data_IF_791502365708
#
_entry.id   IF_791502365708
#
_cell.length_a   1.000
_cell.length_b   1.000
_cell.length_c   1.000
_cell.angle_alpha   90.00
_cell.angle_beta   90.00
_cell.angle_gamma   90.00
#
_symmetry.space_group_name_H-M   'P 1'
#
loop_
_entity.id
_entity.type
_entity.pdbx_description
1 polymer ?
#
# COMPACT_ATOMS: atom_id res chain seq x y z
N UNK A 1 54.96 -4.19 -13.45
CA UNK A 1 53.91 -4.05 -14.39
C UNK A 1 52.71 -4.63 -14.70
N UNK A 2 51.93 -5.28 -13.72
CA UNK A 2 50.89 -4.01 -12.94
C UNK A 2 50.52 -4.63 -11.79
N UNK A 3 50.81 -4.54 -10.87
CA UNK A 3 49.61 -4.79 -9.97
C UNK A 3 48.03 -3.79 -9.85
N UNK A 4 47.06 -4.34 -9.80
CA UNK A 4 45.82 -3.75 -9.11
C UNK A 4 44.76 -5.13 -8.37
N UNK A 5 44.60 -4.98 -7.27
CA UNK A 5 43.75 -5.74 -6.99
C UNK A 5 42.36 -5.39 -6.95
N UNK A 6 40.97 -5.41 -7.23
CA UNK A 6 39.63 -4.98 -7.35
C UNK A 6 39.00 -5.63 -6.33
N UNK A 7 38.76 -5.15 -5.33
CA UNK A 7 38.32 -5.70 -4.00
C UNK A 7 36.74 -5.46 -4.17
N UNK A 8 35.71 -5.74 -5.17
CA UNK A 8 34.45 -5.56 -5.43
C UNK A 8 33.47 -5.96 -4.14
N UNK A 9 33.23 -5.06 -3.62
CA UNK A 9 32.12 -5.17 -2.35
C UNK A 9 31.10 -6.12 -2.73
N UNK A 10 30.94 -6.78 -1.75
CA UNK A 10 29.66 -7.78 -1.58
C UNK A 10 28.60 -6.60 -1.13
N UNK A 11 27.86 -6.26 -2.32
CA UNK A 11 26.50 -5.79 -2.20
C UNK A 11 25.42 -6.81 -1.83
N UNK A 12 25.05 -6.68 -0.39
CA UNK A 12 24.26 -7.35 -0.39
C UNK A 12 22.69 -6.92 -0.80
N UNK A 13 22.20 -8.15 -1.92
CA UNK A 13 21.03 -7.79 -2.72
C UNK A 13 19.50 -8.05 -1.71
N UNK A 14 18.93 -7.43 -0.84
CA UNK A 14 17.99 -7.03 -0.45
C UNK A 14 16.67 -7.12 -1.68
N UNK A 15 15.92 -8.19 -1.79
CA UNK A 15 15.31 -7.83 -2.69
C UNK A 15 14.17 -6.84 -2.92
N UNK A 16 14.43 -6.07 -3.97
CA UNK A 16 13.71 -5.07 -4.49
C UNK A 16 13.03 -5.31 -5.61
N UNK A 17 11.69 -5.52 -5.16
CA UNK A 17 10.54 -5.11 -6.29
C UNK A 17 10.33 -3.52 -6.39
N UNK A 18 10.34 -3.39 -7.90
CA UNK A 18 9.71 -2.03 -8.35
C UNK A 18 7.98 -1.71 -8.98
N UNK A 19 7.05 -1.17 -8.44
CA UNK A 19 6.38 -0.56 -8.98
C UNK A 19 6.48 0.63 -9.60
N UNK A 20 5.98 0.87 -11.23
CA UNK A 20 5.97 1.97 -11.89
C UNK A 20 4.66 1.90 -12.40
N UNK A 21 4.13 2.94 -11.87
CA UNK A 21 2.37 3.77 -12.79
C UNK A 21 2.34 3.04 -14.25
N UNK A 22 1.15 2.69 -13.65
CA UNK A 22 0.20 2.49 -15.70
C UNK A 22 -0.32 3.42 -15.96
N UNK A 23 -0.30 3.66 -17.05
CA UNK A 23 -0.94 4.35 -18.11
C UNK A 23 -2.43 3.43 -18.19
N UNK A 24 -3.59 3.58 -17.83
CA UNK A 24 -4.70 3.21 -18.32
C UNK A 24 -5.19 1.92 -16.94
N UNK A 25 -6.31 1.75 -17.29
CA UNK A 25 -6.97 0.93 -15.99
C UNK A 25 -6.23 -0.59 -15.16
N UNK A 26 -5.42 -0.76 -15.81
CA UNK A 26 -4.43 -2.10 -15.64
C UNK A 26 -3.46 -1.40 -14.72
N UNK A 27 -2.96 -2.84 -13.89
CA UNK A 27 -1.76 -2.69 -12.87
C UNK A 27 -1.05 -3.90 -13.35
N UNK A 28 0.19 -3.34 -13.71
CA UNK A 28 1.27 -4.24 -14.23
C UNK A 28 2.58 -4.30 -13.05
N UNK A 29 2.94 -5.50 -13.29
CA UNK A 29 4.03 -5.85 -12.14
C UNK A 29 5.06 -6.65 -13.15
N UNK A 30 6.24 -6.33 -12.43
CA UNK A 30 7.31 -6.96 -12.85
C UNK A 30 8.21 -7.88 -11.89
N UNK A 31 8.61 -8.81 -11.96
CA UNK A 31 9.69 -9.79 -11.40
C UNK A 31 11.16 -9.76 -11.43
N UNK A 32 12.04 -9.41 -10.85
CA UNK A 32 13.65 -9.01 -10.98
C UNK A 32 13.80 -10.43 -12.17
N UNK A 33 13.54 -11.35 -11.90
CA UNK A 33 14.19 -12.65 -11.73
C UNK A 33 13.51 -13.44 -13.79
N UNK A 34 12.67 -12.63 -13.89
CA UNK A 34 11.49 -12.84 -15.25
C UNK A 34 10.86 -11.79 -15.63
N UNK A 35 11.05 -11.10 -17.02
CA UNK A 35 10.07 -9.95 -17.65
C UNK A 35 8.65 -10.49 -18.32
N UNK A 36 8.44 -11.43 -17.16
CA UNK A 36 6.62 -12.12 -17.82
C UNK A 36 6.04 -10.96 -16.99
N UNK A 37 5.24 -10.28 -17.45
CA UNK A 37 4.47 -9.23 -17.02
C UNK A 37 3.40 -10.29 -16.12
N UNK A 38 3.04 -10.14 -14.97
CA UNK A 38 1.72 -10.99 -14.56
C UNK A 38 0.27 -9.91 -14.72
N UNK A 39 -0.13 -10.31 -15.38
CA UNK A 39 -1.85 -9.72 -15.38
C UNK A 39 -2.24 -10.27 -14.62
N UNK A 40 -2.80 -9.14 -13.46
CA UNK A 40 -3.62 -9.43 -12.46
C UNK A 40 -5.02 -9.07 -12.92
N UNK A 41 -5.57 -9.97 -12.85
CA UNK A 41 -7.21 -9.16 -13.49
C UNK A 41 -8.07 -8.49 -12.66
N UNK A 42 -8.89 -7.66 -13.88
CA UNK A 42 -9.52 -6.20 -13.27
C UNK A 42 -10.30 -6.69 -12.06
N UNK A 43 -9.71 -6.70 -10.81
CA UNK A 43 -11.30 -6.47 -9.95
C UNK A 43 -11.21 -5.04 -9.65
N UNK A 44 -10.82 -3.90 -10.57
CA UNK A 44 -10.99 -2.20 -9.96
C UNK A 44 -11.72 -1.74 -11.72
N UNK A 45 -12.86 -1.84 -11.39
CA UNK A 45 -13.42 -1.13 -12.67
C UNK A 45 -13.47 0.47 -13.06
N UNK A 46 -12.64 0.87 -11.99
CA UNK A 46 -12.44 2.40 -12.43
C UNK A 46 -10.64 2.24 -11.91
N UNK A 47 -9.97 3.54 -12.92
CA UNK A 47 -8.39 4.08 -12.56
C UNK A 47 -7.56 3.24 -11.09
N UNK A 48 -6.79 3.19 -11.37
CA UNK A 48 -5.76 2.57 -10.09
C UNK A 48 -5.17 3.58 -9.30
N UNK A 49 -5.22 3.91 -8.55
CA UNK A 49 -3.87 5.49 -7.77
C UNK A 49 -3.05 4.89 -7.18
N UNK A 50 -3.14 4.14 -6.32
CA UNK A 50 -2.10 3.38 -5.13
C UNK A 50 -2.16 1.63 -5.47
N UNK A 51 -1.17 1.18 -5.25
CA UNK A 51 -0.75 -0.11 -4.87
C UNK A 51 0.46 -0.11 -3.42
N UNK A 52 0.03 -1.61 -3.00
CA UNK A 52 0.88 -1.58 -2.10
C UNK A 52 1.10 -3.12 -1.78
N UNK A 53 2.56 -3.42 -1.50
CA UNK A 53 2.78 -4.85 -1.32
C UNK A 53 2.78 -5.35 0.53
N UNK A 54 2.36 -6.27 0.36
CA UNK A 54 2.56 -6.76 2.09
C UNK A 54 3.92 -6.62 2.60
N UNK A 55 4.43 -6.64 3.84
CA UNK A 55 5.24 -7.67 4.54
C UNK A 55 5.49 -8.94 3.78
N UNK A 56 6.75 -9.24 3.16
CA UNK A 56 7.16 -10.48 2.73
C UNK A 56 6.41 -10.87 1.36
N UNK A 57 6.00 -10.08 1.25
CA UNK A 57 5.63 -9.90 -0.81
C UNK A 57 4.00 -11.17 -1.13
N UNK A 58 3.26 -11.64 -0.08
CA UNK A 58 2.06 -12.37 -0.08
C UNK A 58 1.38 -11.71 -0.85
N UNK A 59 0.98 -10.96 -0.77
CA UNK A 59 -0.50 -10.05 -0.86
C UNK A 59 -0.27 -8.64 -1.47
N UNK A 60 -1.13 -8.40 -2.51
CA UNK A 60 -1.04 -7.28 -3.17
C UNK A 60 -1.99 -6.21 -2.48
N UNK A 61 -1.91 -5.07 -2.36
CA UNK A 61 -3.70 -4.50 -2.36
C UNK A 61 -3.46 -3.23 -3.44
N UNK A 62 -4.26 -3.45 -3.92
CA UNK A 62 -4.99 -2.13 -5.23
C UNK A 62 -6.07 -1.05 -4.94
N UNK A 63 -5.82 -0.38 -4.95
CA UNK A 63 -7.10 0.78 -4.73
C UNK A 63 -6.76 2.54 -5.91
N UNK A 64 -7.97 3.08 -6.08
CA UNK A 64 -8.51 4.28 -6.61
C UNK A 64 -9.63 4.36 -7.04
N UNK A 65 -10.14 5.03 -8.16
CA UNK A 65 -11.34 5.81 -7.96
C UNK A 65 -12.54 5.19 -7.89
N UNK A 66 -12.43 3.85 -7.66
CA UNK A 66 -13.38 2.97 -7.72
C UNK A 66 -14.23 3.26 -5.72
N UNK A 67 -13.35 3.28 -4.75
CA UNK A 67 -13.48 3.69 -3.50
C UNK A 67 -13.50 2.05 -2.66
N UNK A 68 -13.12 1.14 -3.51
CA UNK A 68 -12.81 0.20 -2.99
C UNK A 68 -11.18 -0.51 -3.25
N UNK A 69 -10.80 -1.14 -2.14
CA UNK A 69 -9.70 -1.86 -1.76
C UNK A 69 -9.74 -3.39 -2.59
N UNK A 70 -8.93 -3.47 -3.55
CA UNK A 70 -8.91 -4.99 -4.37
C UNK A 70 -7.95 -5.91 -3.31
N UNK A 71 -7.77 -7.05 -2.91
CA UNK A 71 -6.82 -7.32 -2.24
C UNK A 71 -6.43 -8.64 -3.28
N UNK A 72 -5.01 -8.54 -3.76
CA UNK A 72 -4.81 -10.27 -4.37
C UNK A 72 -3.37 -10.90 -3.82
N UNK A 73 -4.06 -12.06 -3.73
CA UNK A 73 -2.51 -13.31 -3.87
C UNK A 73 -1.60 -13.12 -4.70
N UNK A 74 -0.50 -13.00 -4.84
CA UNK A 74 1.01 -13.06 -4.97
C UNK A 74 1.33 -14.54 -5.55
N UNK A 75 0.88 -15.34 -5.11
CA UNK A 75 1.47 -16.83 -4.93
C UNK A 75 0.88 -17.37 -6.25
N UNK A 76 -0.60 -17.07 -6.25
CA UNK A 76 -0.98 -17.30 -7.57
C UNK A 76 -1.61 -16.53 -8.89
N UNK A 77 -1.82 -15.29 -8.57
CA UNK A 77 -2.39 -13.99 -9.22
C UNK A 77 -3.41 -13.68 -9.15
N UNK A 78 -4.45 -14.45 -7.91
CA UNK A 78 -5.70 -14.40 -8.17
C UNK A 78 -6.37 -13.33 -7.25
N UNK A 79 -7.32 -12.69 -7.16
CA UNK A 79 -8.36 -11.92 -6.39
C UNK A 79 -9.14 -12.69 -5.29
N UNK A 80 -8.70 -12.23 -4.30
CA UNK A 80 -8.85 -12.77 -2.77
C UNK A 80 -10.27 -11.76 -2.11
N UNK A 81 -10.02 -10.73 -2.32
CA UNK A 81 -11.52 -10.11 -2.26
C UNK A 81 -11.16 -8.53 -2.25
N UNK A 82 -12.30 -7.93 -1.51
CA UNK A 82 -12.60 -6.38 -1.74
C UNK A 82 -12.97 -6.03 -0.47
N UNK A 83 -12.02 -4.64 -0.08
CA UNK A 83 -12.16 -3.76 1.35
C UNK A 83 -13.16 -2.61 0.80
N UNK A 84 -14.35 -2.71 1.02
CA UNK A 84 -15.72 -1.36 0.45
C UNK A 84 -16.00 -0.62 1.78
N UNK A 85 -16.17 0.46 1.58
CA UNK A 85 -16.55 1.23 2.72
C UNK A 85 -15.83 2.77 2.71
N UNK A 86 -15.04 3.19 1.52
CA UNK A 86 -14.53 4.39 1.59
C UNK A 86 -15.85 5.10 0.60
N UNK A 87 -16.17 6.10 0.68
CA UNK A 87 -17.03 7.18 0.39
C UNK A 87 -16.73 8.14 -1.36
N UNK A 88 -15.57 7.95 -0.99
CA UNK A 88 -14.59 8.86 -2.53
C UNK A 88 -13.40 7.81 -2.98
N UNK A 89 -12.78 8.75 -3.57
CA UNK A 89 -12.05 8.03 -4.24
C UNK A 89 -10.33 7.67 -3.29
N UNK A 90 -9.90 6.76 -3.42
CA UNK A 90 -8.92 6.24 -2.37
C UNK A 90 -7.50 6.90 -2.83
N UNK A 91 -6.61 7.67 -2.21
CA UNK A 91 -5.48 8.22 -2.91
C UNK A 91 -4.26 7.60 -2.74
N UNK A 92 -4.23 6.79 -1.32
CA UNK A 92 -3.20 6.48 -0.99
C UNK A 92 -3.81 4.83 -0.30
N UNK A 93 -2.53 3.84 -0.25
CA UNK A 93 -2.60 2.75 0.88
C UNK A 93 -1.75 2.59 1.27
N UNK A 94 -1.05 1.87 2.45
CA UNK A 94 0.03 1.30 3.10
C UNK A 94 -0.40 0.26 4.27
N UNK A 95 0.71 -0.28 3.89
CA UNK A 95 0.63 -1.66 4.83
C UNK A 95 1.37 -1.74 6.08
N UNK A 96 0.48 -2.18 7.49
CA UNK A 96 1.55 -2.66 8.39
C UNK A 96 2.62 -3.38 8.50
N UNK A 97 3.54 -3.02 9.10
CA UNK A 97 4.42 -3.68 9.37
C UNK A 97 4.13 -5.08 9.29
N UNK A 98 3.77 -5.85 10.08
CA UNK A 98 2.77 -6.65 10.43
C UNK A 98 2.66 -7.57 9.28
N UNK A 99 1.98 -7.03 8.19
CA UNK A 99 1.02 -7.13 7.12
C UNK A 99 -0.83 -7.33 7.31
N UNK A 100 -0.51 -7.31 9.14
CA UNK A 100 -2.21 -7.26 8.82
C UNK A 100 -3.18 -6.68 8.90
N UNK A 101 -2.97 -5.51 8.76
CA UNK A 101 -3.47 -4.21 8.67
C UNK A 101 -3.06 -3.12 7.47
N UNK A 102 -4.16 -2.70 6.91
CA UNK A 102 -4.05 -1.71 5.88
C UNK A 102 -4.60 -0.59 6.30
N UNK A 103 -3.75 0.65 5.52
CA UNK A 103 -4.01 1.73 5.78
C UNK A 103 -4.59 2.25 4.55
N UNK A 104 -5.39 3.24 4.64
CA UNK A 104 -6.10 4.05 3.65
C UNK A 104 -6.70 5.03 3.86
N UNK A 105 -6.61 6.16 2.71
CA UNK A 105 -6.35 7.41 2.95
C UNK A 105 -7.50 7.89 1.82
N UNK A 106 -8.70 8.77 1.89
CA UNK A 106 -9.57 8.83 1.09
C UNK A 106 -9.69 10.11 1.03
N UNK A 107 -10.56 10.76 -0.64
CA UNK A 107 -10.78 12.16 -0.68
C UNK A 107 -12.28 12.44 -0.09
N UNK A 108 -12.42 11.31 0.53
CA UNK A 108 -13.78 12.08 1.60
C UNK A 108 -13.09 12.24 3.18
N UNK A 109 -12.29 12.46 2.93
CA UNK A 109 -11.66 13.08 4.14
C UNK A 109 -11.04 11.85 5.48
N UNK A 110 -11.38 10.93 5.29
CA UNK A 110 -11.50 9.61 5.98
C UNK A 110 -9.87 8.97 6.03
N UNK A 111 -9.43 8.22 6.91
CA UNK A 111 -8.54 7.56 7.23
C UNK A 111 -9.14 6.10 7.98
N UNK A 112 -8.95 5.04 7.16
CA UNK A 112 -9.80 3.82 7.55
C UNK A 112 -7.98 2.80 7.66
N UNK A 113 -8.29 2.13 8.76
CA UNK A 113 -8.00 1.01 9.02
C UNK A 113 -8.30 -0.40 8.39
N UNK A 114 -7.92 -1.03 7.88
CA UNK A 114 -8.20 -2.35 7.78
C UNK A 114 -8.00 -3.41 8.33
N UNK A 115 -8.22 -4.51 8.68
CA UNK A 115 -7.95 -6.13 9.06
C UNK A 115 -7.67 -6.62 7.98
N UNK A 116 -6.63 -7.03 7.80
CA UNK A 116 -6.76 -7.92 6.12
C UNK A 116 -7.16 -9.40 6.50
N UNK A 117 -7.13 -10.21 7.81
CA UNK A 117 -7.76 -11.40 8.21
C UNK A 117 -8.85 -10.92 8.39
N UNK A 118 -9.54 -9.97 8.99
CA UNK A 118 -11.19 -10.00 8.78
C UNK A 118 -11.80 -9.27 8.11
N UNK A 119 -10.97 -9.46 6.93
CA UNK A 119 -11.61 -8.16 5.99
C UNK A 119 -12.34 -6.95 6.48
N UNK A 120 -12.40 -6.32 6.90
CA UNK A 120 -13.10 -5.93 7.71
C UNK A 120 -12.05 -4.19 8.08
N UNK A 121 -13.25 -3.16 7.81
CA UNK A 121 -12.83 -1.52 8.73
C UNK A 121 -12.33 -2.07 10.15
N UNK A 122 -11.52 -1.77 11.18
CA UNK A 122 -11.70 -1.91 12.38
C UNK A 122 -11.31 -0.65 13.18
N UNK A 123 -10.93 0.75 12.36
CA UNK A 123 -10.84 2.01 12.90
C UNK A 123 -11.43 3.17 11.32
N UNK A 124 -11.83 3.91 11.99
CA UNK A 124 -12.03 5.04 10.68
C UNK A 124 -11.77 6.24 11.81
N UNK A 125 -10.57 7.28 11.27
CA UNK A 125 -10.28 8.54 11.77
C UNK A 125 -10.14 9.54 10.87
N UNK A 126 -10.88 10.39 11.18
CA UNK A 126 -12.07 11.64 10.43
C UNK A 126 -11.04 12.46 11.06
N UNK A 127 -10.46 13.43 10.27
CA UNK A 127 -9.59 14.39 10.56
C UNK A 127 -10.18 15.83 10.14
N UNK A 128 -10.36 15.84 9.23
CA UNK A 128 -11.04 16.72 8.29
C UNK A 128 -11.91 16.33 6.91
N UNK A 129 -12.92 17.14 6.95
CA UNK A 129 -14.10 17.03 5.57
C UNK A 129 -13.24 17.40 4.54
N UNK A 130 -11.99 17.48 4.52
CA UNK A 130 -10.92 18.02 3.30
C UNK A 130 -10.31 16.24 2.42
N UNK A 131 -10.01 16.77 1.67
CA UNK A 131 -9.44 15.53 0.87
C UNK A 131 -7.95 15.07 1.45
N UNK A 132 -8.22 14.06 2.03
CA UNK A 132 -6.21 13.37 2.04
C UNK A 132 -5.99 12.87 0.78
N UNK A 133 -4.48 13.10 0.56
CA UNK A 133 -3.70 12.82 -0.18
C UNK A 133 -2.73 11.59 0.40
N UNK A 134 -1.71 11.41 1.34
CA UNK A 134 -1.00 10.79 1.41
C UNK A 134 -1.51 10.26 2.92
N UNK A 135 -1.47 9.20 3.63
CA UNK A 135 -1.38 8.18 4.55
C UNK A 135 -0.32 7.45 4.56
N UNK A 136 0.70 7.26 5.72
CA UNK A 136 1.62 6.12 5.39
C UNK A 136 1.73 5.92 7.16
N UNK A 137 2.16 4.44 7.10
CA UNK A 137 2.85 3.63 8.51
C UNK A 137 3.79 4.56 9.06
N UNK A 138 4.39 4.62 10.10
CA UNK A 138 5.52 5.16 10.67
C UNK A 138 5.93 3.54 10.57
N UNK A 139 7.73 3.67 10.69
CA UNK A 139 9.12 2.80 10.60
C UNK A 139 8.55 2.08 12.35
N UNK A 140 8.83 0.74 12.60
CA UNK A 140 8.79 0.39 13.75
C UNK A 140 9.34 1.08 14.68
N UNK A 141 9.18 2.52 15.25
CA UNK A 141 9.95 3.12 16.80
C UNK A 141 9.57 2.64 18.28
N UNK A 142 8.58 1.67 18.23
CA UNK A 142 7.83 1.05 19.35
C UNK A 142 7.02 -0.35 19.72
N UNK A 143 6.16 -0.51 20.32
CA UNK A 143 5.16 -1.12 21.08
C UNK A 143 3.90 -0.47 20.04
N UNK A 144 3.58 0.60 19.85
CA UNK A 144 2.44 1.05 19.15
C UNK A 144 2.86 1.56 17.73
N UNK A 145 1.93 0.81 16.85
CA UNK A 145 1.72 1.68 15.26
C UNK A 145 1.68 3.00 15.51
N UNK A 146 1.88 3.40 14.17
CA UNK A 146 1.60 5.15 14.53
C UNK A 146 1.52 5.28 12.94
N UNK A 147 0.70 6.02 12.42
CA UNK A 147 0.99 6.43 11.09
C UNK A 147 0.84 7.95 10.61
N UNK A 148 0.79 8.64 9.87
CA UNK A 148 0.71 10.09 9.24
C UNK A 148 -0.11 10.67 8.61
N UNK A 149 -0.76 11.44 8.24
CA UNK A 149 -1.60 11.42 7.23
C UNK A 149 -1.56 13.25 6.75
N UNK A 150 -1.30 13.05 5.29
CA UNK A 150 -1.31 14.92 5.06
C UNK A 150 -2.09 15.40 4.09
N UNK A 151 -2.87 16.42 3.90
CA UNK A 151 -3.57 16.39 2.43
C UNK A 151 -3.93 17.69 2.47
N UNK A 152 -5.20 18.22 1.84
CA UNK A 152 -6.02 19.54 1.90
C UNK A 152 -6.11 20.67 2.71
N UNK A 153 -5.77 20.06 4.38
CA UNK A 153 -5.42 20.90 5.65
C UNK A 153 -4.07 21.85 5.45
N UNK A 154 -3.66 21.83 5.04
CA UNK A 154 -1.90 21.80 4.78
C UNK A 154 -1.34 21.63 6.06
N UNK A 155 -1.83 20.55 6.69
CA UNK A 155 -0.96 19.99 7.81
C UNK A 155 -0.56 18.52 7.85
N UNK A 156 0.24 18.38 8.37
CA UNK A 156 0.54 16.63 8.51
C UNK A 156 0.30 16.63 9.93
N UNK A 157 -0.58 15.62 9.98
CA UNK A 157 -0.90 14.76 11.22
C UNK A 157 -0.53 13.07 11.93
N UNK A 158 0.26 13.30 12.77
CA UNK A 158 0.66 11.99 13.70
C UNK A 158 -0.12 11.65 14.38
N UNK A 159 -0.78 10.25 14.68
CA UNK A 159 -1.85 9.28 15.00
C UNK A 159 -0.72 8.57 15.70
N UNK A 160 -1.32 8.10 17.04
CA UNK A 160 -0.27 6.91 17.84
C UNK A 160 -1.23 5.93 17.97
N UNK A 161 -2.32 5.80 17.75
CA UNK A 161 -3.01 4.28 17.68
C UNK A 161 -3.56 4.23 16.55
N UNK A 162 -3.57 3.27 15.70
CA UNK A 162 -4.14 2.78 14.66
C UNK A 162 -5.29 1.64 14.75
N UNK A 163 -4.95 0.69 15.39
CA UNK A 163 -6.18 -0.29 15.62
C UNK A 163 -6.00 0.25 17.38
N UNK A 164 -7.16 0.88 17.43
CA UNK A 164 -7.75 1.15 18.84
C UNK A 164 -7.55 0.21 19.86
N UNK A 165 -6.74 0.13 20.49
CA UNK A 165 -7.00 -0.86 22.04
C UNK A 165 -8.28 -0.52 22.95
#
# INVERSE_FOLDING_TARGET
MDDVADERLKLEQHAGWQSTRTVGNSLSLYPTASLTMLMLHAGLAKPVRAVAFSPGSSRLAAAGDAGIIALYDMKHGEHVGNLTGHSSWITTIDWSHTGESLLSGSMDGKVKVWSVERGACVSTHSETDKSLWAARWLPKTGKSEMFCTAGANRSISLYREATGG
#
